data_IF_461777205151
#
_entry.id   IF_461777205151
#
_cell.length_a   1.000
_cell.length_b   1.000
_cell.length_c   1.000
_cell.angle_alpha   90.00
_cell.angle_beta   90.00
_cell.angle_gamma   90.00
#
_symmetry.space_group_name_H-M   'P 1'
#
loop_
_entity.id
_entity.type
_entity.pdbx_description
1 polymer ?
#
# COMPACT_ATOMS: atom_id res chain seq x y z
N UNK A 1 18.08 -12.79 16.73
CA UNK A 1 17.77 -12.30 15.42
C UNK A 1 17.17 -10.72 15.91
N UNK A 2 18.10 -9.88 15.24
CA UNK A 2 17.44 -8.52 15.79
C UNK A 2 16.69 -7.84 14.77
N UNK A 3 15.60 -7.06 14.97
CA UNK A 3 14.53 -6.51 13.70
C UNK A 3 14.13 -5.50 14.19
N UNK A 4 13.55 -4.40 12.62
CA UNK A 4 12.83 -3.23 13.30
C UNK A 4 11.68 -3.80 12.95
N UNK A 5 9.99 -3.32 13.73
CA UNK A 5 9.04 -3.30 12.88
C UNK A 5 8.33 -2.44 13.91
N UNK A 6 7.27 -1.86 12.52
CA UNK A 6 5.73 -1.05 12.98
C UNK A 6 4.82 -1.45 13.01
N UNK A 7 4.16 -1.35 13.34
CA UNK A 7 2.53 -1.52 13.54
C UNK A 7 1.68 -0.37 12.40
N UNK A 8 0.83 -0.96 12.10
CA UNK A 8 -0.49 0.12 11.66
C UNK A 8 -1.77 -0.73 11.22
N UNK A 9 -2.50 -0.10 12.20
CA UNK A 9 -3.86 -0.24 11.82
C UNK A 9 -4.09 0.18 10.72
N UNK A 10 -4.61 -0.98 9.96
CA UNK A 10 -4.67 -0.54 7.85
C UNK A 10 -6.26 -1.55 7.65
N UNK A 11 -6.52 -0.31 6.00
CA UNK A 11 -7.80 -0.70 5.51
C UNK A 11 -7.26 -1.99 4.62
N UNK A 12 -8.38 -2.37 4.23
CA UNK A 12 -7.88 -2.82 2.61
C UNK A 12 -7.38 -2.34 1.27
N UNK A 13 -7.29 -2.41 0.74
CA UNK A 13 -6.55 -1.90 -0.43
C UNK A 13 -5.19 -0.29 -0.14
N UNK A 14 -5.43 -0.41 1.25
CA UNK A 14 -3.91 0.72 1.36
C UNK A 14 -2.81 0.09 1.34
N UNK A 15 -1.78 0.94 0.82
CA UNK A 15 0.37 -0.06 0.89
C UNK A 15 0.63 0.58 2.04
N UNK A 16 1.34 -0.72 2.74
CA UNK A 16 2.50 -0.03 3.63
C UNK A 16 3.77 0.18 2.30
N UNK A 17 4.27 1.52 2.67
CA UNK A 17 5.84 1.53 1.24
C UNK A 17 6.71 1.36 2.77
N UNK A 18 7.71 1.06 2.55
CA UNK A 18 9.18 0.60 3.31
C UNK A 18 10.19 0.83 2.22
N UNK A 19 10.89 1.53 2.76
CA UNK A 19 12.20 2.74 2.16
C UNK A 19 13.29 2.07 2.86
N UNK A 20 14.36 0.95 2.12
CA UNK A 20 15.87 0.27 3.27
C UNK A 20 16.64 0.84 3.17
N UNK A 21 17.47 1.52 3.64
CA UNK A 21 19.61 2.00 3.21
C UNK A 21 19.90 0.88 2.73
N UNK A 22 19.88 -0.41 2.58
CA UNK A 22 20.45 -1.72 2.19
C UNK A 22 19.66 -2.82 1.64
N UNK A 23 19.81 -4.05 1.02
CA UNK A 23 19.18 -4.78 1.30
C UNK A 23 18.60 -5.67 2.10
N UNK A 24 17.66 -6.03 2.38
CA UNK A 24 17.30 -6.57 3.80
C UNK A 24 15.67 -7.36 3.82
N UNK A 25 15.73 -8.16 4.82
CA UNK A 25 14.37 -9.59 5.02
C UNK A 25 13.42 -8.61 5.31
N UNK A 26 11.85 -8.26 4.19
CA UNK A 26 10.99 -7.67 4.65
C UNK A 26 9.97 -8.23 4.69
N UNK A 27 9.12 -8.65 5.97
CA UNK A 27 8.00 -9.24 6.00
C UNK A 27 6.55 -8.30 6.63
N UNK A 28 5.58 -8.37 6.07
CA UNK A 28 4.05 -7.96 6.67
C UNK A 28 3.45 -9.34 6.98
N UNK A 29 3.10 -8.71 8.22
CA UNK A 29 2.51 -10.31 8.63
C UNK A 29 1.30 -9.67 9.41
N UNK A 30 0.13 -10.32 10.09
CA UNK A 30 -1.06 -9.86 10.83
C UNK A 30 -0.68 -9.56 12.04
N UNK A 31 -0.76 -9.12 13.12
CA UNK A 31 -0.97 -9.04 14.55
C UNK A 31 -0.81 -10.16 15.03
N UNK A 32 -1.62 -11.20 14.53
CA UNK A 32 -1.21 -12.88 14.83
C UNK A 32 -0.22 -13.27 14.81
N UNK A 33 0.32 -13.43 13.42
CA UNK A 33 1.19 -13.50 12.86
C UNK A 33 2.56 -13.01 13.65
N UNK A 34 2.79 -12.09 13.78
CA UNK A 34 4.06 -11.19 14.29
C UNK A 34 3.81 -12.04 15.86
N UNK A 35 3.08 -12.54 16.81
CA UNK A 35 3.30 -12.99 17.63
C UNK A 35 3.67 -14.25 17.71
N UNK A 36 3.38 -14.83 16.38
CA UNK A 36 4.37 -16.42 16.49
C UNK A 36 5.20 -16.17 15.96
N UNK A 37 5.73 -15.08 15.10
CA UNK A 37 7.22 -14.21 14.47
C UNK A 37 7.77 -14.34 16.01
N UNK A 38 7.72 -13.61 16.64
CA UNK A 38 8.71 -13.19 18.07
C UNK A 38 8.48 -14.07 18.93
N UNK A 39 7.51 -15.19 18.68
CA UNK A 39 7.98 -16.51 19.61
C UNK A 39 8.29 -18.00 19.16
N UNK A 40 8.65 -17.57 17.82
CA UNK A 40 9.65 -18.33 17.47
C UNK A 40 8.89 -19.70 16.70
N UNK A 41 7.85 -19.38 16.94
CA UNK A 41 6.76 -20.33 15.88
C UNK A 41 6.32 -19.97 14.50
N UNK A 42 5.68 -21.17 13.81
CA UNK A 42 5.90 -21.41 12.30
C UNK A 42 4.40 -19.93 12.40
N UNK A 43 4.65 -19.74 11.03
CA UNK A 43 3.72 -17.80 11.15
C UNK A 43 3.87 -17.99 9.48
N UNK A 44 3.11 -17.12 9.14
CA UNK A 44 2.71 -16.59 7.94
C UNK A 44 3.00 -15.30 7.42
N UNK A 45 3.73 -14.73 6.12
CA UNK A 45 4.13 -13.42 6.08
C UNK A 45 3.79 -13.43 4.39
N UNK A 46 3.63 -12.05 3.76
CA UNK A 46 3.65 -11.28 2.75
C UNK A 46 4.77 -10.79 2.60
N UNK A 47 5.70 -11.20 1.62
CA UNK A 47 7.07 -10.69 1.11
C UNK A 47 8.62 -11.47 1.89
N UNK A 48 9.49 -11.67 1.41
CA UNK A 48 10.74 -12.07 1.72
C UNK A 48 11.82 -10.87 1.74
N UNK A 49 12.71 -11.68 1.61
CA UNK A 49 14.12 -11.28 0.91
C UNK A 49 13.95 -10.00 -0.47
N UNK A 50 14.63 -8.89 0.36
CA UNK A 50 14.10 -7.76 -1.17
C UNK A 50 15.83 -7.05 -1.25
N UNK A 51 16.36 -6.99 -2.52
CA UNK A 51 17.41 -6.30 -2.75
C UNK A 51 16.67 -4.55 -3.14
N UNK A 52 15.77 -4.45 -3.07
CA UNK A 52 15.17 -2.88 -3.96
C UNK A 52 15.10 -2.24 -2.61
N UNK A 53 15.22 -0.92 -2.46
CA UNK A 53 15.26 0.61 -1.70
C UNK A 53 14.00 0.56 -1.71
N UNK A 54 13.16 0.57 -2.15
CA UNK A 54 12.05 1.09 -1.84
C UNK A 54 10.85 -0.15 -2.08
N UNK A 55 9.99 -0.78 -1.34
CA UNK A 55 8.77 -1.53 -1.19
C UNK A 55 7.66 -0.99 -0.72
N UNK A 56 7.08 -1.44 -1.53
CA UNK A 56 5.05 -1.14 -1.62
C UNK A 56 4.18 -2.76 -1.79
N UNK A 57 3.43 -2.22 -0.62
CA UNK A 57 2.82 -4.35 -0.23
C UNK A 57 1.28 -3.04 -0.11
N UNK A 58 0.66 -3.83 -0.90
CA UNK A 58 -0.73 -3.44 -0.78
C UNK A 58 -1.57 -4.27 -0.19
N UNK A 59 -2.40 -4.07 0.76
CA UNK A 59 -2.89 -4.92 1.73
C UNK A 59 -4.37 -5.46 1.57
N UNK A 60 -4.16 -6.98 1.40
CA UNK A 60 -5.18 -7.51 0.47
C UNK A 60 -6.62 -7.67 2.12
N UNK A 61 -6.95 -7.35 2.94
CA UNK A 61 -7.46 -7.09 4.32
C UNK A 61 -7.28 -6.09 5.20
N UNK A 62 -8.19 -5.60 5.70
CA UNK A 62 -8.39 -4.95 7.07
C UNK A 62 -7.89 -5.31 8.13
N UNK A 63 -6.89 -4.94 9.21
CA UNK A 63 -6.50 -5.72 10.39
C UNK A 63 -5.71 -4.85 10.91
N UNK A 64 -4.88 -4.98 11.71
CA UNK A 64 -4.00 -4.68 12.34
C UNK A 64 -2.33 -5.52 11.88
N UNK A 65 -1.62 -4.57 11.12
CA UNK A 65 -0.38 -5.41 10.05
C UNK A 65 0.86 -4.61 11.19
N UNK A 66 1.72 -5.64 10.54
CA UNK A 66 3.02 -5.47 11.06
C UNK A 66 3.99 -5.32 9.84
N UNK A 67 4.86 -4.65 10.05
CA UNK A 67 5.68 -4.30 8.72
C UNK A 67 7.01 -4.81 9.39
N UNK A 68 7.87 -5.60 9.10
CA UNK A 68 9.07 -6.28 10.08
C UNK A 68 10.23 -6.55 8.82
N UNK A 69 11.57 -5.54 9.42
CA UNK A 69 12.68 -5.84 8.95
C UNK A 69 13.40 -6.54 9.52
N UNK A 70 14.44 -7.54 8.79
CA UNK A 70 15.06 -7.98 9.86
C UNK A 70 16.69 -8.05 9.66
N UNK A 71 17.44 -7.19 10.67
CA UNK A 71 18.78 -6.53 10.42
C UNK A 71 19.45 -7.70 11.22
N UNK A 72 20.16 -8.07 10.06
CA UNK A 72 20.84 -9.31 9.98
C UNK A 72 22.20 -8.67 10.93
N UNK A 73 23.64 -8.95 10.05
CA UNK A 73 24.46 -7.96 10.95
C UNK A 73 25.06 -7.10 10.65
N UNK A 74 24.00 -6.65 9.71
CA UNK A 74 24.25 -5.18 9.21
C UNK A 74 23.62 -4.04 9.62
N UNK A 75 24.01 -2.86 9.91
CA UNK A 75 23.33 -1.35 10.52
C UNK A 75 22.45 -1.08 9.26
N UNK A 76 21.20 -1.85 9.62
CA UNK A 76 19.89 -1.36 8.17
C UNK A 76 19.46 0.16 8.57
N UNK A 77 19.03 0.57 8.03
CA UNK A 77 17.93 1.90 8.23
C UNK A 77 16.79 1.74 7.21
N UNK A 78 15.65 1.91 8.03
CA UNK A 78 14.46 1.23 7.54
C UNK A 78 13.17 2.35 8.13
N UNK A 79 12.82 2.92 6.95
CA UNK A 79 11.45 4.35 7.12
C UNK A 79 10.32 3.59 6.73
N UNK A 80 9.40 3.24 7.23
CA UNK A 80 7.86 3.05 7.27
C UNK A 80 6.71 3.65 7.15
N UNK A 81 6.46 3.54 6.14
CA UNK A 81 4.77 4.84 5.91
C UNK A 81 3.80 4.07 5.03
N UNK A 82 2.72 4.68 5.84
CA UNK A 82 1.04 3.76 5.37
C UNK A 82 0.62 5.08 4.52
N UNK A 83 0.10 4.49 3.02
CA UNK A 83 -0.29 5.13 1.69
C UNK A 83 -1.59 4.72 1.97
N UNK A 84 -2.58 6.11 1.80
CA UNK A 84 -3.77 5.42 1.65
C UNK A 84 -3.75 4.78 0.13
N UNK A 85 -4.79 3.78 -0.32
CA UNK A 85 -5.54 3.61 -1.37
C UNK A 85 -5.07 4.38 -2.53
N UNK A 86 -4.29 4.64 -3.52
CA UNK A 86 -4.21 5.48 -4.76
C UNK A 86 -5.35 5.72 -5.10
N UNK A 87 -5.96 6.09 -5.50
CA UNK A 87 -7.18 6.50 -6.45
C UNK A 87 -7.39 6.22 -7.98
N UNK A 88 -5.96 5.88 -8.10
CA UNK A 88 -5.79 4.97 -9.50
C UNK A 88 -6.41 4.38 -10.24
N UNK A 89 -7.54 3.92 -10.09
CA UNK A 89 -8.61 3.90 -10.73
C UNK A 89 -10.09 4.20 -10.79
N UNK A 90 -10.33 4.86 -10.15
CA UNK A 90 -11.96 5.99 -9.85
C UNK A 90 -12.03 6.70 -11.01
N UNK A 91 -12.63 7.07 -11.92
CA UNK A 91 -13.39 8.56 -12.83
C UNK A 91 -12.01 8.76 -13.60
N UNK A 92 -11.52 8.52 -14.43
CA UNK A 92 -11.97 9.48 -15.67
C UNK A 92 -13.18 9.62 -15.90
N UNK A 93 -13.90 10.73 -15.21
CA UNK A 93 -15.15 11.39 -15.81
C UNK A 93 -15.35 11.42 -17.68
N UNK A 94 -15.86 11.15 -18.14
CA UNK A 94 -16.26 11.35 -19.45
C UNK A 94 -16.39 12.54 -19.22
N UNK A 95 -15.61 14.30 -19.80
CA UNK A 95 -15.77 15.21 -19.82
C UNK A 95 -17.22 15.48 -20.98
N UNK A 96 -18.71 15.21 -20.83
CA UNK A 96 -19.50 15.97 -21.25
C UNK A 96 -19.71 17.50 -20.92
N UNK A 97 -18.69 17.75 -21.92
CA UNK A 97 -19.00 19.24 -22.72
C UNK A 97 -19.10 19.43 -24.05
N UNK A 98 -20.35 20.04 -24.42
CA UNK A 98 -20.72 19.83 -25.83
C UNK A 98 -21.72 18.94 -26.55
N UNK A 99 -22.70 19.47 -26.81
CA UNK A 99 -23.89 19.42 -27.30
C UNK A 99 -25.19 20.32 -27.16
N UNK A 100 -25.61 21.74 -26.53
CA UNK A 100 -26.63 22.53 -26.75
C UNK A 100 -25.98 23.84 -27.18
N UNK A 101 -25.33 23.39 -28.67
CA UNK A 101 -25.53 24.40 -29.26
C UNK A 101 -26.27 24.21 -30.87
N UNK A 102 -27.49 25.36 -30.59
CA UNK A 102 -28.24 25.48 -32.01
C UNK A 102 -29.79 24.67 -31.78
N UNK A 103 -30.45 25.20 -31.00
CA UNK A 103 -31.70 25.61 -31.90
C UNK A 103 -32.14 27.02 -31.45
N UNK A 104 -31.34 27.29 -32.94
CA UNK A 104 -31.52 28.82 -33.71
C UNK A 104 -33.66 28.43 -34.25
N UNK A 105 -34.44 29.57 -33.85
CA UNK A 105 -35.40 29.79 -34.19
C UNK A 105 -35.48 29.97 -35.43
N UNK A 106 -36.58 29.02 -36.10
CA UNK A 106 -36.94 29.58 -37.81
C UNK A 106 -38.63 30.09 -37.02
N UNK A 107 -38.39 31.29 -37.61
CA UNK A 107 -39.97 31.85 -37.89
C UNK A 107 -40.23 31.01 -39.38
N UNK A 108 -41.79 31.00 -39.76
CA UNK A 108 -42.14 30.91 -40.50
C UNK A 108 -43.81 31.19 -40.04
N UNK A 109 -44.62 32.02 -40.49
CA UNK A 109 -45.25 33.07 -40.97
C UNK A 109 -46.55 32.11 -41.91
N UNK A 110 -47.64 32.68 -41.17
CA UNK A 110 -49.15 32.53 -41.84
C UNK A 110 -49.92 33.29 -41.08
#
# INVERSE_FOLDING_TARGET
>A
MKFLFRKYPAKRDEAIEVQLSAPATVKFMTAKEFKHYVAGRTHTYYKGQQEEDLIRFRLPFDGIWHAVVEKGDADIQATCKLCAPSPALQAIEPDNEELEHLSMGSQSEG
#
